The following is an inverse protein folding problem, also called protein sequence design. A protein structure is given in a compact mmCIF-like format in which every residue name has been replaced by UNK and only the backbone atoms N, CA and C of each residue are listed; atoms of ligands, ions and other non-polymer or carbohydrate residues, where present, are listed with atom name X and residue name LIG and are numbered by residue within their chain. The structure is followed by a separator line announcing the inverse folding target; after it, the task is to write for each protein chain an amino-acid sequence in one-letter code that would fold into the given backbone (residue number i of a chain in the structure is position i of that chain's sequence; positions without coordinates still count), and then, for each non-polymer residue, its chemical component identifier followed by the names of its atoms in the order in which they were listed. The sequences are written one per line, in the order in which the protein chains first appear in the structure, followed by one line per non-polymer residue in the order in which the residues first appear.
data_IF_687534761057
#
_entry.id   IF_687534761057
#
_cell.length_a   1.000
_cell.length_b   1.000
_cell.length_c   1.000
_cell.angle_alpha   90.00
_cell.angle_beta   90.00
_cell.angle_gamma   90.00
#
_symmetry.space_group_name_H-M   'P 1'
#
loop_
_entity.id
_entity.type
_entity.pdbx_description
1 polymer ?
#
# COMPACT_ATOMS: atom_id res chain seq x y z
N UNK A 1 -22.29 -5.30 -5.50
CA UNK A 1 -20.76 -5.15 -5.10
C UNK A 1 -20.64 -4.43 -3.99
N UNK A 2 -20.14 -4.93 -2.73
CA UNK A 2 -19.37 -3.93 -1.81
C UNK A 2 -18.58 -2.86 -1.89
N UNK A 3 -18.47 -1.59 -1.60
CA UNK A 3 -17.57 -0.51 -1.89
C UNK A 3 -16.25 -1.22 -1.31
N UNK A 4 -15.01 -1.09 -1.66
CA UNK A 4 -13.60 -0.80 -1.80
C UNK A 4 -13.44 -0.25 -0.68
N UNK A 5 -12.53 -0.85 0.61
CA UNK A 5 -11.74 -0.02 1.82
C UNK A 5 -10.50 0.29 0.95
N UNK A 6 -10.40 1.61 1.23
CA UNK A 6 -9.37 2.27 0.70
C UNK A 6 -8.67 2.76 1.53
N UNK A 7 -7.53 2.12 1.47
CA UNK A 7 -5.91 2.21 2.37
C UNK A 7 -4.82 2.91 2.14
N UNK A 8 -4.39 3.58 2.70
CA UNK A 8 -3.08 4.91 3.29
C UNK A 8 -2.17 3.95 3.92
N UNK A 9 -0.67 3.75 3.39
CA UNK A 9 -0.04 3.10 4.33
C UNK A 9 1.40 4.22 5.03
N UNK A 10 1.41 4.27 5.82
CA UNK A 10 2.29 5.42 6.27
C UNK A 10 3.70 4.62 7.41
N UNK A 11 5.01 4.99 6.32
CA UNK A 11 5.95 4.20 6.49
C UNK A 11 6.51 3.40 5.15
N UNK A 12 7.45 3.60 4.54
CA UNK A 12 7.90 2.39 3.22
C UNK A 12 9.08 1.73 3.72
N UNK A 13 9.27 1.13 5.08
CA UNK A 13 10.45 0.44 5.23
C UNK A 13 9.86 -1.26 5.26
N UNK A 14 10.40 -2.11 5.75
CA UNK A 14 10.44 -3.51 5.99
C UNK A 14 8.91 -3.97 6.31
N UNK A 15 8.13 -3.70 7.01
CA UNK A 15 6.81 -4.26 7.69
C UNK A 15 5.67 -3.27 6.43
N UNK A 16 5.96 -2.19 5.77
CA UNK A 16 5.04 -2.13 4.58
C UNK A 16 5.31 -2.60 3.87
N UNK A 17 6.47 -3.43 3.13
CA UNK A 17 6.27 -4.01 2.26
C UNK A 17 5.68 -5.57 2.54
N UNK A 18 5.47 -5.74 3.48
CA UNK A 18 4.85 -7.06 3.97
C UNK A 18 3.36 -6.93 4.03
N UNK A 19 2.66 -5.60 5.04
CA UNK A 19 1.45 -5.56 4.80
C UNK A 19 1.05 -5.51 2.91
N UNK A 20 1.38 -4.83 2.24
CA UNK A 20 1.01 -4.43 1.21
C UNK A 20 0.95 -5.99 0.21
N UNK A 21 1.91 -6.76 0.94
CA UNK A 21 1.43 -8.59 0.37
C UNK A 21 0.66 -9.00 0.77
N UNK A 22 -0.06 -8.85 2.57
CA UNK A 22 -1.02 -9.38 3.03
C UNK A 22 -2.62 -8.88 2.38
N UNK A 23 -2.32 -7.52 2.27
CA UNK A 23 -3.50 -6.91 1.77
C UNK A 23 -4.29 -7.43 0.13
N UNK A 24 -2.98 -8.19 -0.56
CA UNK A 24 -3.61 -8.66 -2.11
C UNK A 24 -3.80 -9.75 -1.94
N UNK A 25 -3.90 -10.34 -0.29
CA UNK A 25 -4.37 -11.61 -0.25
C UNK A 25 -5.68 -11.65 0.45
N UNK A 26 -6.16 -10.84 0.56
CA UNK A 26 -8.02 -10.38 1.28
C UNK A 26 -8.63 -10.93 0.05
N UNK A 27 -9.83 -11.59 0.22
CA UNK A 27 -10.44 -11.54 -1.01
C UNK A 27 -12.01 -11.46 -0.86
N UNK A 28 -12.25 -11.41 0.54
CA UNK A 28 -14.07 -11.75 1.02
C UNK A 28 -14.22 -10.00 1.34
N UNK A 29 -13.22 -8.97 1.55
CA UNK A 29 -13.37 -7.80 1.35
C UNK A 29 -12.51 -7.30 0.35
N UNK A 30 -12.96 -6.31 -0.38
CA UNK A 30 -12.55 -5.26 -1.53
C UNK A 30 -11.82 -4.55 -0.99
N UNK A 31 -10.47 -4.46 -1.32
CA UNK A 31 -9.23 -3.50 -0.64
C UNK A 31 -8.38 -2.92 -2.17
N UNK A 32 -8.36 -1.31 -1.90
CA UNK A 32 -7.67 -0.66 -2.42
C UNK A 32 -6.64 -0.10 -2.09
N UNK A 33 -4.95 -0.33 -2.43
CA UNK A 33 -4.32 0.60 -1.67
C UNK A 33 -3.82 1.78 -2.63
N UNK A 34 -4.38 3.12 -1.92
CA UNK A 34 -4.70 4.45 -3.01
C UNK A 34 -2.95 4.88 -2.18
N UNK A 35 -2.49 4.66 -1.56
CA UNK A 35 -2.03 5.96 -1.24
C UNK A 35 -0.24 5.08 -0.45
N UNK A 36 1.19 5.59 -0.35
CA UNK A 36 2.09 5.28 0.66
C UNK A 36 2.40 6.75 1.14
N UNK A 37 2.99 6.87 2.12
CA UNK A 37 3.90 7.78 2.40
C UNK A 37 5.17 7.79 3.38
N UNK A 38 5.71 7.97 3.59
CA UNK A 38 7.10 7.55 4.54
C UNK A 38 7.90 8.88 5.06
N UNK A 39 8.60 8.54 5.78
CA UNK A 39 9.98 9.48 6.44
C UNK A 39 10.50 10.51 5.30
N UNK A 40 11.12 9.42 4.38
CA UNK A 40 11.85 10.19 2.92
C UNK A 40 10.83 9.35 1.77
N UNK A 41 10.71 10.58 0.89
CA UNK A 41 10.08 10.82 -0.01
C UNK A 41 10.38 9.80 -1.13
N UNK A 42 11.76 8.96 -1.14
CA UNK A 42 12.54 8.19 -2.15
C UNK A 42 12.45 6.74 -1.81
N UNK A 43 12.07 6.26 -0.84
CA UNK A 43 11.48 5.21 0.25
C UNK A 43 10.75 4.70 -0.29
N UNK A 44 9.61 5.78 -0.07
CA UNK A 44 8.02 5.94 -0.33
C UNK A 44 7.85 5.49 -1.85
N UNK A 45 8.86 6.44 -2.73
CA UNK A 45 8.82 6.06 -3.94
C UNK A 45 9.03 5.10 -4.45
N UNK A 46 10.07 4.44 -4.56
CA UNK A 46 11.11 3.17 -4.27
C UNK A 46 10.00 1.84 -4.38
N UNK A 47 9.22 1.79 -2.82
CA UNK A 47 8.13 0.61 -2.30
C UNK A 47 7.26 1.27 -3.44
N UNK A 48 6.34 2.20 -3.80
CA UNK A 48 5.55 2.54 -4.45
C UNK A 48 5.66 1.89 -5.80
N UNK A 49 7.04 2.33 -6.29
CA UNK A 49 7.00 1.47 -7.92
C UNK A 49 6.99 0.16 -7.78
N UNK A 50 7.84 -0.80 -6.82
CA UNK A 50 7.73 -1.88 -6.52
C UNK A 50 6.46 -2.73 -6.32
N UNK A 51 5.47 -1.96 -5.65
CA UNK A 51 3.95 -2.70 -5.25
C UNK A 51 2.82 -1.77 -6.24
N UNK A 52 2.85 -1.14 -7.12
CA UNK A 52 2.30 -0.27 -7.89
C UNK A 52 1.20 0.40 -7.38
N UNK A 53 1.62 1.40 -6.32
CA UNK A 53 0.72 1.77 -5.58
C UNK A 53 1.01 3.48 -6.44
N UNK A 54 -0.29 4.21 -6.92
CA UNK A 54 -0.80 5.39 -7.07
C UNK A 54 0.00 6.87 -7.12
N UNK A 55 -0.16 6.33 -5.87
CA UNK A 55 0.10 7.64 -4.80
C UNK A 55 1.17 7.91 -3.99
N UNK A 56 2.03 8.87 -3.98
CA UNK A 56 3.35 9.04 -3.15
C UNK A 56 2.81 10.53 -2.23
#
# INVERSE_FOLDING_TARGET
MKKPVRVGIVGAGFSASFHLRSYRQVKEIPVEIAAIAGKTREHAEQLAGRCGIPKV
#
